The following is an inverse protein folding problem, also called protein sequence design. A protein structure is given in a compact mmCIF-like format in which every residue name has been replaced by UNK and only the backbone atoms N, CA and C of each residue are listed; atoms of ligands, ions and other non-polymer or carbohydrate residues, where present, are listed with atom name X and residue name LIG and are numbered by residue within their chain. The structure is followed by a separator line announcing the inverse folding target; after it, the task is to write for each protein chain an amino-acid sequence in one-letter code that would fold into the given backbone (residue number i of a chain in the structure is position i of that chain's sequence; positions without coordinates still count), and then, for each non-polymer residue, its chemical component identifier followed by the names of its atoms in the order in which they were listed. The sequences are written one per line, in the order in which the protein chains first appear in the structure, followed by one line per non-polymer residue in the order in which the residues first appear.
data_IF_665197260562
#
_entry.id   IF_665197260562
#
_cell.length_a   1.000
_cell.length_b   1.000
_cell.length_c   1.000
_cell.angle_alpha   90.00
_cell.angle_beta   90.00
_cell.angle_gamma   90.00
#
_symmetry.space_group_name_H-M   'P 1'
#
loop_
_entity.id
_entity.type
_entity.pdbx_description
1 polymer ?
#
# COMPACT_ATOMS: atom_id res chain seq x y z
N UNK A 1 -43.71 69.41 18.33
CA UNK A 1 -42.74 69.08 17.97
C UNK A 1 -42.35 67.39 18.79
N UNK A 2 -43.38 66.80 18.28
CA UNK A 2 -43.38 65.50 18.33
C UNK A 2 -42.32 64.54 17.21
N UNK A 3 -42.56 64.56 16.28
CA UNK A 3 -42.79 64.10 14.85
C UNK A 3 -41.29 63.53 14.84
N UNK A 4 -39.94 64.62 14.50
CA UNK A 4 -39.02 64.51 14.63
C UNK A 4 -38.06 63.77 15.40
N UNK A 5 -38.30 63.47 16.61
CA UNK A 5 -37.30 62.57 16.82
C UNK A 5 -37.52 60.86 16.89
N UNK A 6 -39.16 61.02 16.61
CA UNK A 6 -39.24 59.11 15.86
C UNK A 6 -38.59 58.93 15.11
N UNK A 7 -38.41 59.83 14.00
CA UNK A 7 -37.98 59.67 12.37
C UNK A 7 -35.82 59.17 12.54
N UNK A 8 -35.73 59.84 13.74
CA UNK A 8 -33.88 59.85 14.00
C UNK A 8 -34.02 58.46 14.98
N UNK A 9 -34.89 57.78 15.66
CA UNK A 9 -34.92 56.74 16.44
C UNK A 9 -35.12 54.99 15.40
N UNK A 10 -36.20 55.50 14.56
CA UNK A 10 -36.38 54.80 13.50
C UNK A 10 -35.08 54.42 12.23
N UNK A 11 -34.01 55.64 12.20
CA UNK A 11 -32.63 55.18 11.37
C UNK A 11 -31.93 54.75 12.10
N UNK A 12 -31.17 55.03 13.89
CA UNK A 12 -30.62 54.43 14.73
C UNK A 12 -31.22 52.78 14.50
N UNK A 13 -32.59 52.13 14.62
CA UNK A 13 -32.84 51.11 14.59
C UNK A 13 -32.20 50.42 13.52
N UNK A 14 -32.59 50.86 12.17
CA UNK A 14 -32.67 50.42 10.76
C UNK A 14 -30.87 50.01 10.96
N UNK A 15 -30.01 50.76 11.40
CA UNK A 15 -28.35 50.64 10.98
C UNK A 15 -27.92 49.57 12.23
N UNK A 16 -28.34 49.76 13.28
CA UNK A 16 -28.20 48.57 14.51
C UNK A 16 -28.47 47.26 14.07
N UNK A 17 -29.53 47.00 13.48
CA UNK A 17 -30.36 45.54 12.90
C UNK A 17 -29.33 45.33 11.60
N UNK A 18 -29.02 46.27 10.62
CA UNK A 18 -28.03 46.08 9.39
C UNK A 18 -27.03 45.62 10.00
N UNK A 19 -26.51 46.56 10.89
CA UNK A 19 -24.83 45.88 11.69
C UNK A 19 -24.90 44.47 12.17
N UNK A 20 -26.35 44.02 13.21
CA UNK A 20 -26.43 43.05 13.98
C UNK A 20 -26.57 41.32 12.64
N UNK A 21 -27.22 41.81 11.68
CA UNK A 21 -27.43 40.97 10.24
C UNK A 21 -26.04 40.71 9.92
N UNK A 22 -25.49 41.63 9.29
CA UNK A 22 -24.37 41.42 8.71
C UNK A 22 -23.15 40.92 10.06
N UNK A 23 -23.30 40.91 10.98
CA UNK A 23 -22.02 40.31 12.23
C UNK A 23 -22.92 38.98 11.74
N UNK A 24 -24.04 38.47 12.18
CA UNK A 24 -24.47 37.28 12.31
C UNK A 24 -24.22 36.29 10.95
N UNK A 25 -24.06 36.84 9.35
CA UNK A 25 -24.14 36.45 8.31
C UNK A 25 -22.44 35.91 8.35
N UNK A 26 -21.57 37.12 8.55
CA UNK A 26 -20.42 36.54 8.70
C UNK A 26 -20.44 35.41 9.96
N UNK A 27 -20.23 35.01 10.78
CA UNK A 27 -20.30 34.33 11.86
C UNK A 27 -21.11 32.99 11.20
N UNK A 28 -22.02 32.97 10.64
CA UNK A 28 -22.80 31.60 9.84
C UNK A 28 -21.64 31.39 9.31
N UNK A 29 -21.09 31.98 8.03
CA UNK A 29 -20.21 32.12 6.94
C UNK A 29 -19.09 31.30 7.44
N UNK A 30 -18.36 32.06 8.72
CA UNK A 30 -16.98 31.34 9.60
C UNK A 30 -17.56 30.17 9.79
N UNK A 31 -18.36 29.74 10.42
CA UNK A 31 -18.68 28.11 10.87
C UNK A 31 -19.04 27.43 9.84
N UNK A 32 -19.31 27.48 8.74
CA UNK A 32 -19.58 27.15 7.66
C UNK A 32 -18.40 26.78 6.68
N UNK A 33 -17.56 27.38 6.92
CA UNK A 33 -15.95 27.04 6.55
C UNK A 33 -15.26 25.50 6.94
N UNK A 34 -15.15 26.25 8.52
CA UNK A 34 -14.69 25.17 9.57
C UNK A 34 -15.38 23.83 9.09
N UNK A 35 -16.89 23.99 9.40
CA UNK A 35 -17.07 22.48 9.24
C UNK A 35 -16.72 21.67 8.00
N UNK A 36 -16.79 22.47 7.20
CA UNK A 36 -16.40 22.00 5.86
C UNK A 36 -14.89 21.23 5.62
N UNK A 37 -13.98 22.21 6.41
CA UNK A 37 -12.26 21.90 6.43
C UNK A 37 -12.06 20.77 7.46
N UNK A 38 -12.72 20.75 8.65
CA UNK A 38 -13.18 19.49 9.44
C UNK A 38 -13.54 18.28 8.77
N UNK A 39 -14.40 18.71 7.95
CA UNK A 39 -15.23 17.21 7.20
C UNK A 39 -14.03 16.55 6.46
N UNK A 40 -13.40 17.82 5.21
CA UNK A 40 -12.37 17.13 4.79
C UNK A 40 -11.18 16.64 5.07
N UNK A 41 -10.51 16.97 6.24
CA UNK A 41 -9.55 16.62 7.09
C UNK A 41 -10.00 14.90 7.40
N UNK A 42 -11.08 15.14 8.32
CA UNK A 42 -12.01 13.62 9.14
C UNK A 42 -11.95 12.50 7.84
N UNK A 43 -12.49 13.22 6.64
CA UNK A 43 -12.08 11.86 5.13
C UNK A 43 -11.08 12.02 4.76
N UNK A 44 -10.13 12.58 4.43
CA UNK A 44 -8.55 11.90 4.15
C UNK A 44 -8.15 11.44 5.28
N UNK A 45 -8.28 11.62 6.36
CA UNK A 45 -8.00 10.93 8.02
C UNK A 45 -8.86 9.15 7.48
N UNK A 46 -9.69 9.02 7.62
CA UNK A 46 -10.88 7.59 7.19
C UNK A 46 -10.04 7.15 5.64
N UNK A 47 -9.76 7.80 4.98
CA UNK A 47 -9.18 7.19 3.70
C UNK A 47 -7.49 6.39 3.88
N UNK A 48 -6.98 7.51 4.73
CA UNK A 48 -5.59 6.92 4.81
C UNK A 48 -5.49 5.73 5.88
N UNK A 49 -6.17 5.74 6.70
CA UNK A 49 -6.49 4.41 7.81
C UNK A 49 -6.79 3.66 7.01
N UNK A 50 -8.27 3.48 6.22
CA UNK A 50 -8.33 2.31 5.34
C UNK A 50 -7.39 1.51 4.26
N UNK A 51 -6.36 2.43 3.75
CA UNK A 51 -5.27 2.15 2.49
C UNK A 51 -4.48 1.38 3.86
N UNK A 52 -4.31 1.67 4.87
CA UNK A 52 -3.10 1.43 5.77
C UNK A 52 -3.29 0.20 6.25
N UNK A 53 -4.78 -0.18 6.62
CA UNK A 53 -5.84 -1.21 7.03
C UNK A 53 -5.69 -2.53 5.95
N UNK A 54 -5.95 -1.78 4.46
CA UNK A 54 -5.85 -3.06 3.02
C UNK A 54 -4.15 -2.84 2.89
N UNK A 55 -2.99 -2.33 3.46
CA UNK A 55 -1.80 -2.59 3.36
C UNK A 55 -1.41 -3.61 4.24
N UNK A 56 -1.84 -3.43 5.75
CA UNK A 56 -1.50 -4.58 6.23
C UNK A 56 -2.11 -6.28 6.27
N UNK A 57 -3.59 -6.17 5.53
CA UNK A 57 -3.97 -7.01 5.00
C UNK A 57 -3.20 -7.69 4.14
N UNK A 58 -2.66 -7.01 2.89
CA UNK A 58 -1.79 -8.01 1.81
C UNK A 58 -0.34 -8.31 2.37
N UNK A 59 0.14 -7.47 3.43
CA UNK A 59 1.16 -7.76 4.06
C UNK A 59 0.83 -9.27 4.83
N UNK A 60 0.02 -9.39 5.48
CA UNK A 60 -0.02 -10.96 6.34
C UNK A 60 -0.44 -11.90 5.11
N UNK A 61 -1.04 -11.62 4.20
CA UNK A 61 -1.48 -12.64 3.31
C UNK A 61 -0.20 -13.29 2.59
N UNK A 62 0.53 -11.89 2.26
CA UNK A 62 1.96 -12.01 1.21
C UNK A 62 2.67 -13.39 3.11
N UNK A 63 3.11 -12.87 3.91
CA UNK A 63 3.52 -13.39 4.94
C UNK A 63 2.86 -15.25 5.00
N UNK A 64 1.54 -15.45 4.41
CA UNK A 64 1.21 -16.36 4.39
C UNK A 64 1.30 -17.22 3.47
N UNK A 65 1.70 -16.60 2.17
CA UNK A 65 1.86 -17.48 1.37
C UNK A 65 3.61 -17.80 1.02
N UNK A 66 3.90 -17.32 1.89
CA UNK A 66 5.42 -17.73 2.00
C UNK A 66 5.49 -19.30 2.60
N UNK A 67 4.28 -19.45 3.46
CA UNK A 67 4.09 -20.48 4.09
C UNK A 67 3.77 -21.78 3.19
N UNK A 68 3.22 -21.35 1.70
CA UNK A 68 2.83 -21.98 0.59
C UNK A 68 3.68 -22.32 -0.57
N UNK A 69 5.18 -21.39 -0.72
CA UNK A 69 5.93 -20.88 -1.64
C UNK A 69 6.67 -22.48 -1.81
N UNK A 70 6.57 -23.42 -3.17
CA UNK A 70 6.80 -24.06 -3.49
C UNK A 70 8.08 -24.46 -3.92
N UNK A 71 8.89 -23.25 -3.70
CA UNK A 71 10.32 -23.00 -4.46
C UNK A 71 11.28 -23.03 -3.35
N UNK A 72 11.05 -22.96 -2.03
CA UNK A 72 11.62 -22.50 -0.94
C UNK A 72 13.02 -23.18 -0.74
N UNK A 73 12.51 -24.62 -0.31
CA UNK A 73 13.36 -25.77 -0.68
C UNK A 73 14.50 -25.51 -1.69
N UNK A 74 14.44 -25.77 -2.81
CA UNK A 74 15.21 -25.63 -3.96
C UNK A 74 15.94 -24.48 -3.75
N UNK A 75 15.30 -23.15 -3.36
CA UNK A 75 16.16 -21.64 -2.90
C UNK A 75 17.04 -21.60 -2.15
N UNK A 76 16.59 -22.28 -1.12
CA UNK A 76 17.68 -22.35 0.21
C UNK A 76 19.12 -23.49 -0.20
N UNK A 77 18.80 -24.35 -1.34
CA UNK A 77 20.23 -25.07 -2.00
C UNK A 77 20.61 -24.60 -3.16
N UNK A 78 20.47 -23.64 -3.33
CA UNK A 78 20.78 -22.94 -4.56
C UNK A 78 22.29 -22.19 -3.87
N UNK A 79 23.40 -22.03 -4.92
CA UNK A 79 24.32 -21.04 -4.74
C UNK A 79 24.39 -19.83 -5.07
N UNK A 80 24.49 -18.66 -4.69
CA UNK A 80 24.77 -17.37 -5.11
C UNK A 80 24.97 -17.50 -6.93
N UNK A 81 26.00 -17.80 -7.50
CA UNK A 81 25.89 -18.15 -9.14
C UNK A 81 24.66 -18.77 -9.65
N UNK A 82 23.71 -19.68 -9.01
CA UNK A 82 22.72 -20.00 -9.49
C UNK A 82 21.55 -19.11 -9.01
N UNK A 83 21.66 -18.34 -8.31
CA UNK A 83 20.19 -17.41 -8.15
C UNK A 83 20.52 -15.84 -9.14
N UNK A 84 21.81 -15.82 -9.57
CA UNK A 84 21.79 -14.47 -10.50
C UNK A 84 21.25 -15.20 -12.06
N UNK A 85 21.20 -16.68 -12.32
CA UNK A 85 20.55 -17.07 -13.72
C UNK A 85 19.02 -16.40 -14.12
N UNK A 86 19.30 -16.71 -15.16
CA UNK A 86 17.58 -16.13 -16.51
C UNK A 86 16.82 -16.99 -15.44
N UNK A 87 16.77 -18.16 -15.33
CA UNK A 87 15.39 -18.77 -15.20
C UNK A 87 16.01 -19.50 -13.25
N UNK A 88 16.16 -18.47 -12.41
CA UNK A 88 16.21 -18.20 -11.14
C UNK A 88 14.67 -18.09 -10.93
N UNK A 89 13.90 -18.93 -9.43
CA UNK A 89 12.94 -18.33 -9.24
C UNK A 89 12.64 -17.09 -8.64
N UNK A 90 13.52 -16.85 -8.59
CA UNK A 90 13.48 -14.60 -7.78
C UNK A 90 14.20 -14.13 -8.53
N UNK A 91 13.88 -13.36 -9.53
CA UNK A 91 14.35 -12.23 -10.54
C UNK A 91 14.37 -10.65 -10.31
N UNK A 92 15.00 -10.01 -11.08
CA UNK A 92 15.39 -8.70 -10.59
C UNK A 92 14.33 -8.01 -11.74
N UNK A 93 13.38 -8.64 -12.97
CA UNK A 93 11.93 -8.38 -12.82
C UNK A 93 11.12 -8.79 -12.05
N UNK A 94 11.25 -9.52 -11.38
CA UNK A 94 10.22 -10.32 -10.91
C UNK A 94 9.20 -10.65 -10.96
N UNK A 95 9.44 -11.21 -12.05
CA UNK A 95 8.53 -11.62 -13.21
C UNK A 95 9.80 -13.13 -13.77
N UNK A 96 8.99 -14.71 -13.53
CA UNK A 96 9.93 -15.78 -13.92
C UNK A 96 8.60 -16.70 -14.46
N UNK A 97 8.35 -17.02 -15.85
CA UNK A 97 7.68 -17.92 -16.75
C UNK A 97 7.36 -18.97 -16.38
N UNK A 98 8.88 -19.83 -15.60
CA UNK A 98 8.86 -20.99 -15.47
C UNK A 98 8.27 -21.44 -13.99
N UNK A 99 8.12 -20.64 -13.47
CA UNK A 99 7.49 -21.09 -11.89
C UNK A 99 6.20 -21.48 -11.77
N UNK A 100 5.76 -22.09 -11.07
CA UNK A 100 4.73 -22.58 -11.15
C UNK A 100 3.05 -21.38 -10.91
N UNK A 101 2.11 -22.04 -11.41
CA UNK A 101 1.01 -21.07 -11.82
C UNK A 101 0.56 -20.37 -10.38
N UNK A 102 0.19 -18.81 -10.44
CA UNK A 102 0.48 -18.08 -9.50
C UNK A 102 1.61 -17.72 -8.49
N UNK A 103 3.01 -18.42 -9.06
CA UNK A 103 3.85 -17.68 -8.50
C UNK A 103 4.82 -16.80 -9.82
N UNK A 104 4.40 -17.19 -10.99
CA UNK A 104 5.15 -16.59 -11.88
C UNK A 104 5.32 -14.81 -11.78
N UNK A 105 4.74 -14.04 -10.95
CA UNK A 105 5.10 -12.59 -10.67
C UNK A 105 5.41 -12.30 -9.26
N UNK A 106 5.66 -11.58 -8.92
CA UNK A 106 5.94 -11.03 -7.52
C UNK A 106 7.19 -11.55 -6.67
N UNK A 107 7.89 -12.26 -7.18
CA UNK A 107 8.99 -12.78 -6.65
C UNK A 107 10.51 -12.33 -7.28
N UNK A 108 10.76 -11.28 -6.51
CA UNK A 108 11.83 -10.46 -6.65
C UNK A 108 13.12 -10.33 -6.06
N UNK A 109 14.27 -11.05 -6.85
CA UNK A 109 15.38 -10.99 -6.40
C UNK A 109 15.97 -9.75 -5.72
N UNK A 110 16.41 -9.11 -4.54
CA UNK A 110 17.07 -8.00 -4.27
C UNK A 110 18.35 -7.83 -5.06
N UNK A 111 18.29 -6.49 -5.16
CA UNK A 111 19.31 -5.78 -5.62
C UNK A 111 20.79 -5.93 -4.73
N UNK A 112 21.00 -6.09 -3.39
CA UNK A 112 22.00 -6.33 -2.62
C UNK A 112 22.39 -7.46 -3.03
N UNK A 113 21.73 -8.80 -3.04
CA UNK A 113 22.13 -9.83 -3.19
C UNK A 113 22.50 -10.74 -4.71
N UNK A 114 22.05 -9.87 -5.85
CA UNK A 114 22.38 -9.36 -6.87
C UNK A 114 23.97 -8.85 -7.35
N UNK A 115 23.84 -8.15 -6.18
CA UNK A 115 25.95 -7.47 -6.31
C UNK A 115 25.12 -6.24 -7.55
N UNK A 116 23.83 -5.29 -7.53
CA UNK A 116 23.35 -4.75 -8.61
C UNK A 116 23.07 -3.13 -7.86
N UNK A 117 23.61 -1.77 -8.06
CA UNK A 117 23.24 -0.94 -7.60
C UNK A 117 21.69 -0.22 -7.87
N UNK A 118 20.97 -0.76 -7.86
CA UNK A 118 19.44 -0.82 -8.47
C UNK A 118 18.63 -0.29 -7.31
N UNK A 119 17.82 0.29 -7.35
CA UNK A 119 16.48 0.72 -6.27
C UNK A 119 16.00 -1.06 -6.32
N UNK A 120 15.23 -0.25 -4.52
CA UNK A 120 14.95 -1.65 -4.63
C UNK A 120 13.27 -2.00 -5.10
N UNK A 121 13.04 -3.54 -5.00
CA UNK A 121 11.64 -3.66 -6.04
C UNK A 121 10.46 -2.52 -5.76
N UNK A 122 9.59 -2.32 -4.70
CA UNK A 122 8.98 -1.28 -4.54
C UNK A 122 8.53 -0.10 -4.95
N UNK A 123 10.40 0.69 -5.29
CA UNK A 123 10.21 1.61 -6.03
C UNK A 123 10.53 1.29 -7.08
N UNK A 124 10.77 0.44 -7.80
CA UNK A 124 11.05 0.13 -9.44
C UNK A 124 10.03 -0.06 -10.09
N UNK A 125 10.04 0.41 -11.48
CA UNK A 125 9.26 0.26 -12.87
C UNK A 125 9.50 -0.87 -13.46
N UNK A 126 8.87 -1.47 -14.30
CA UNK A 126 8.76 -2.52 -15.64
C UNK A 126 9.34 -1.64 -16.36
N UNK A 127 9.20 -2.51 -17.74
CA UNK A 127 9.94 -1.95 -18.79
C UNK A 127 8.97 -0.75 -19.55
N UNK A 128 7.77 -1.34 -19.29
CA UNK A 128 6.44 -0.41 -19.56
C UNK A 128 6.47 0.88 -18.67
N UNK A 129 7.27 1.46 -17.88
CA UNK A 129 7.29 2.40 -16.70
C UNK A 129 5.94 1.74 -15.68
N UNK A 130 5.23 0.69 -15.61
CA UNK A 130 4.33 0.24 -14.50
C UNK A 130 4.98 -0.01 -13.12
N UNK A 131 5.06 0.56 -11.95
CA UNK A 131 5.78 0.07 -10.84
C UNK A 131 5.47 -0.86 -10.18
N UNK A 132 6.73 -1.84 -10.24
CA UNK A 132 6.08 -2.75 -10.01
C UNK A 132 5.03 -3.63 -8.79
N UNK A 133 4.92 -3.07 -7.46
CA UNK A 133 3.51 -3.10 -7.12
C UNK A 133 2.48 -2.10 -6.94
N UNK A 134 2.24 -1.92 -8.22
CA UNK A 134 0.85 -1.17 -8.77
C UNK A 134 0.24 -2.66 -9.01
N UNK A 135 -1.05 -2.60 -9.62
CA UNK A 135 -2.69 -3.62 -9.74
C UNK A 135 -1.94 -3.80 -10.84
N UNK A 136 -1.39 -3.28 -12.09
CA UNK A 136 -0.95 -3.88 -13.79
C UNK A 136 0.24 -3.97 -13.69
N UNK A 137 1.08 -3.95 -12.38
CA UNK A 137 2.82 -4.27 -12.44
C UNK A 137 2.91 -6.14 -12.10
N UNK A 138 3.95 -6.54 -11.66
CA UNK A 138 4.10 -7.73 -11.35
C UNK A 138 3.86 -8.28 -9.61
N UNK A 139 3.38 -7.37 -9.26
CA UNK A 139 2.70 -7.93 -7.61
C UNK A 139 1.67 -8.75 -7.63
N UNK A 140 1.85 -10.10 -6.59
CA UNK A 140 0.13 -10.43 -5.88
C UNK A 140 -0.54 -9.83 -5.83
N UNK A 141 -1.65 -10.38 -6.08
CA UNK A 141 -2.68 -9.40 -5.53
C UNK A 141 -3.16 -10.30 -4.43
N UNK A 142 -4.10 -10.20 -3.62
CA UNK A 142 -4.99 -10.18 -2.48
C UNK A 142 -6.48 -10.30 -2.65
N UNK A 143 -6.95 -11.04 -3.37
CA UNK A 143 -8.44 -10.87 -3.82
C UNK A 143 -9.42 -10.74 -2.34
N UNK A 144 -10.20 -9.66 -2.72
CA UNK A 144 -11.05 -8.85 -1.74
C UNK A 144 -12.45 -8.94 -2.73
N UNK A 145 -12.07 -8.42 -3.90
CA UNK A 145 -13.21 -8.25 -4.76
C UNK A 145 -13.25 -8.88 -6.16
N UNK A 146 -14.40 -9.42 -6.47
CA UNK A 146 -14.15 -10.03 -7.93
C UNK A 146 -14.22 -9.34 -9.35
N UNK A 147 -12.94 -8.11 -9.34
CA UNK A 147 -12.35 -7.69 -10.52
C UNK A 147 -11.69 -8.48 -11.49
N UNK A 148 -12.35 -8.10 -12.49
CA UNK A 148 -12.33 -9.03 -14.09
C UNK A 148 -10.78 -8.02 -14.62
N UNK A 149 -9.52 -8.21 -14.21
CA UNK A 149 -8.21 -7.38 -15.28
C UNK A 149 -8.75 -7.99 -16.49
N UNK A 150 -8.87 -7.52 -17.60
CA UNK A 150 -9.07 -7.80 -19.18
C UNK A 150 -8.01 -7.02 -19.79
N UNK A 151 -6.56 -7.45 -20.06
CA UNK A 151 -5.66 -6.66 -20.49
C UNK A 151 -4.13 -6.32 -19.84
N UNK A 152 -3.72 -5.74 -20.88
CA UNK A 152 -2.23 -5.28 -19.82
C UNK A 152 -2.05 -4.29 -19.00
N UNK A 153 -3.11 -3.10 -19.29
CA UNK A 153 -3.71 -2.44 -17.87
C UNK A 153 -4.51 -1.54 -18.35
N UNK A 154 -6.22 -2.54 -18.62
CA UNK A 154 -7.47 -1.27 -18.59
C UNK A 154 -8.54 -1.61 -17.15
N UNK A 155 -8.71 -0.12 -16.66
CA UNK A 155 -9.84 -0.26 -15.56
C UNK A 155 -9.10 -0.92 -14.49
N UNK A 156 -8.15 -0.56 -13.68
CA UNK A 156 -8.54 -0.63 -12.13
C UNK A 156 -10.18 -0.42 -11.68
N UNK A 157 -10.81 -1.01 -12.03
CA UNK A 157 -12.43 -0.86 -11.49
C UNK A 157 -12.44 -0.64 -10.13
N UNK A 158 -12.58 0.80 -9.32
CA UNK A 158 -12.82 1.14 -8.26
C UNK A 158 -13.95 0.31 -7.51
N UNK A 159 -13.80 -0.20 -6.60
CA UNK A 159 -14.81 -1.01 -5.76
C UNK A 159 -15.29 -0.16 -5.17
N UNK A 160 -16.35 0.18 -4.57
CA UNK A 160 -17.07 0.90 -3.39
C UNK A 160 -16.52 1.03 -1.84
N UNK A 161 -15.57 0.29 -1.89
CA UNK A 161 -14.73 0.83 -0.58
C UNK A 161 -13.32 1.24 -0.46
N UNK A 162 -12.63 0.76 -2.02
CA UNK A 162 -11.06 1.09 -2.14
C UNK A 162 -10.76 0.98 -3.74
N UNK A 163 -9.88 1.53 -4.37
CA UNK A 163 -9.75 1.34 -5.34
C UNK A 163 -8.64 0.13 -5.92
N UNK A 164 -8.14 -0.23 -5.46
CA UNK A 164 -7.46 -1.56 -5.99
C UNK A 164 -7.68 -2.73 -4.46
N UNK A 165 -7.51 -3.72 -4.62
CA UNK A 165 -6.96 -5.15 -3.65
C UNK A 165 -5.44 -4.38 -3.70
N UNK A 166 -5.30 -5.17 -1.98
CA UNK A 166 -3.89 -4.87 -1.69
C UNK A 166 -3.20 -5.76 -2.73
N UNK A 167 -1.80 -5.43 -2.89
CA UNK A 167 -0.58 -6.00 -3.57
C UNK A 167 0.48 -6.25 -2.98
N UNK A 168 1.20 -7.17 -3.19
CA UNK A 168 2.44 -7.37 -2.48
C UNK A 168 3.72 -7.84 -3.21
N UNK A 169 4.89 -7.95 -2.85
CA UNK A 169 5.83 -8.31 -3.44
C UNK A 169 6.59 -9.40 -2.05
N UNK A 170 7.26 -10.53 -2.47
CA UNK A 170 8.03 -11.47 -1.74
C UNK A 170 9.51 -11.19 -2.82
N UNK A 171 10.27 -10.48 -1.92
CA UNK A 171 12.11 -10.40 -2.00
C UNK A 171 13.18 -11.06 -1.23
N UNK A 172 13.52 -11.73 -2.13
CA UNK A 172 14.88 -12.64 -1.26
C UNK A 172 16.03 -11.54 -1.10
N UNK A 173 15.94 -11.77 0.00
CA UNK A 173 17.82 -10.93 0.65
C UNK A 173 18.36 -11.92 0.93
N UNK A 174 18.04 -13.60 1.62
CA UNK A 174 19.50 -14.16 1.78
C UNK A 174 18.76 -15.41 1.63
N UNK A 175 19.32 -16.38 0.58
CA UNK A 175 18.90 -17.99 0.53
C UNK A 175 19.29 -18.96 1.78
N UNK A 176 20.33 -18.07 2.76
CA UNK A 176 20.90 -19.41 4.10
C UNK A 176 21.18 -18.31 5.16
N UNK A 177 20.52 -17.26 5.40
CA UNK A 177 19.94 -16.67 6.62
C UNK A 177 20.38 -17.32 7.84
N UNK A 178 21.14 -17.07 9.04
CA UNK A 178 20.91 -17.89 9.96
C UNK A 178 20.82 -16.73 11.35
N UNK A 179 20.24 -17.30 11.91
CA UNK A 179 19.39 -16.62 13.41
C UNK A 179 19.26 -17.33 14.50
N UNK A 180 20.83 -17.55 14.98
CA UNK A 180 21.35 -18.20 16.33
C UNK A 180 21.37 -19.40 15.52
N UNK A 181 21.02 -21.22 15.81
CA UNK A 181 20.82 -22.17 15.56
C UNK A 181 19.96 -22.32 14.34
N UNK A 182 18.84 -21.46 14.15
CA UNK A 182 18.07 -21.55 13.15
C UNK A 182 18.78 -20.85 11.24
N UNK A 183 18.65 -21.54 10.26
CA UNK A 183 18.90 -21.68 9.27
C UNK A 183 17.65 -21.29 8.04
N UNK A 184 17.52 -20.34 7.38
CA UNK A 184 16.59 -20.42 6.49
C UNK A 184 16.49 -19.20 5.06
N UNK A 185 15.56 -19.03 4.81
CA UNK A 185 15.55 -17.98 3.58
C UNK A 185 15.06 -16.98 4.64
N UNK A 186 16.17 -15.56 4.28
CA UNK A 186 15.62 -14.29 4.56
C UNK A 186 14.64 -13.34 3.76
N UNK A 187 13.27 -13.19 3.52
CA UNK A 187 12.53 -12.65 3.01
C UNK A 187 12.38 -11.34 3.03
N UNK A 188 12.32 -10.61 1.91
CA UNK A 188 11.26 -8.90 2.86
C UNK A 188 10.17 -8.88 2.06
N UNK A 189 8.56 -8.99 2.70
CA UNK A 189 7.49 -8.75 1.99
C UNK A 189 7.27 -7.56 2.25
N UNK A 190 6.61 -6.98 0.58
CA UNK A 190 6.41 -5.47 0.56
C UNK A 190 4.42 -5.32 -0.03
N UNK A 191 4.04 -4.44 1.03
CA UNK A 191 2.64 -4.80 0.42
C UNK A 191 2.46 -3.29 0.24
N UNK A 192 0.97 -3.28 -0.54
CA UNK A 192 0.49 -1.89 -0.97
C UNK A 192 -0.82 -1.87 -0.67
N UNK A 193 -1.95 -1.27 0.34
CA UNK A 193 -2.78 -0.73 0.06
C UNK A 193 -3.32 0.31 -0.61
N UNK A 194 -4.87 0.59 -0.80
CA UNK A 194 -5.29 2.01 -2.02
C UNK A 194 -6.64 2.05 -0.69
N UNK A 195 -6.68 3.19 -0.55
CA UNK A 195 -8.16 3.97 -0.12
C UNK A 195 -9.06 4.40 -0.97
N UNK A 196 -9.59 5.61 -0.89
CA UNK A 196 -10.79 5.25 -2.85
C UNK A 196 -10.26 5.84 -3.32
N UNK A 197 -9.07 6.35 -3.16
CA UNK A 197 -8.55 7.22 -4.72
C UNK A 197 -7.21 6.20 -4.81
N UNK A 198 -6.72 6.32 -6.52
CA UNK A 198 -5.32 5.54 -6.61
C UNK A 198 -3.90 6.29 -5.70
N UNK A 199 -3.99 7.50 -5.56
CA UNK A 199 -3.06 8.09 -4.79
C UNK A 199 -2.89 8.68 -3.12
N UNK A 200 -4.44 7.74 -2.76
CA UNK A 200 -4.74 7.46 -1.44
C UNK A 200 -3.85 5.68 -0.70
N UNK A 201 -2.64 5.88 -1.17
CA UNK A 201 -1.89 4.75 -1.16
C UNK A 201 -1.32 4.37 0.01
N UNK A 202 -1.14 3.34 0.80
CA UNK A 202 0.04 3.22 1.95
C UNK A 202 0.95 1.98 1.71
N UNK A 203 2.45 1.73 2.19
CA UNK A 203 3.11 0.81 1.43
C UNK A 203 3.47 0.51 3.14
N UNK A 204 3.51 -0.86 3.47
CA UNK A 204 4.07 -1.71 4.55
C UNK A 204 4.84 -2.91 4.25
N UNK A 205 6.00 -3.17 5.08
CA UNK A 205 7.17 -4.03 5.29
C UNK A 205 7.37 -4.67 6.09
N UNK A 206 7.68 -5.96 5.72
CA UNK A 206 8.12 -7.02 7.27
C UNK A 206 8.94 -7.99 6.57
N UNK A 207 10.12 -7.95 7.41
CA UNK A 207 11.29 -8.94 7.24
C UNK A 207 11.00 -10.15 7.79
N UNK A 208 11.03 -11.48 6.55
CA UNK A 208 10.38 -12.71 7.51
C UNK A 208 11.75 -13.75 7.36
N UNK A 209 12.04 -14.18 8.07
CA UNK A 209 12.50 -15.85 7.91
C UNK A 209 11.74 -16.84 7.92
N UNK A 210 12.06 -17.57 6.57
CA UNK A 210 10.94 -18.68 6.41
C UNK A 210 11.87 -19.98 6.37
N UNK A 211 11.87 -21.03 7.82
CA UNK A 211 12.68 -21.88 8.09
C UNK A 211 12.08 -23.27 7.42
N UNK A 212 13.44 -23.93 6.78
CA UNK A 212 12.99 -24.95 5.58
C UNK A 212 12.55 -26.43 6.63
N UNK A 213 11.82 -26.76 5.80
CA UNK A 213 11.08 -27.85 6.25
C UNK A 213 11.83 -29.57 6.98
N UNK A 214 12.12 -29.29 8.44
CA UNK A 214 12.98 -30.30 8.72
C UNK A 214 12.10 -31.09 9.22
N UNK A 215 11.48 -31.40 9.80
CA UNK A 215 10.37 -33.10 9.92
C UNK A 215 8.79 -32.58 10.05
N UNK A 216 8.30 -31.38 9.38
CA UNK A 216 6.75 -30.88 9.21
C UNK A 216 6.71 -29.58 8.92
N UNK A 217 4.96 -28.97 8.52
CA UNK A 217 5.24 -27.69 7.83
C UNK A 217 5.87 -26.91 8.09
N UNK A 218 6.03 -26.04 6.68
CA UNK A 218 7.08 -24.53 7.20
C UNK A 218 7.06 -23.91 7.67
N UNK A 219 7.46 -23.02 8.31
CA UNK A 219 7.51 -21.72 9.51
C UNK A 219 7.79 -20.67 8.87
N UNK A 220 7.30 -19.65 9.48
CA UNK A 220 7.83 -18.29 9.23
C UNK A 220 7.65 -17.75 10.62
N UNK A 221 8.91 -16.37 10.71
CA UNK A 221 8.58 -15.97 11.89
C UNK A 221 9.22 -14.46 11.48
N UNK A 222 7.98 -13.26 11.93
CA UNK A 222 8.52 -11.92 11.68
C UNK A 222 9.62 -11.30 12.40
N UNK A 223 10.71 -10.50 11.65
CA UNK A 223 11.50 -10.42 12.38
C UNK A 223 11.42 -9.00 12.63
N UNK A 224 10.99 -7.97 11.47
CA UNK A 224 10.49 -6.78 11.41
C UNK A 224 9.65 -6.15 10.61
N UNK A 225 9.11 -4.99 10.92
CA UNK A 225 8.07 -4.74 10.49
C UNK A 225 8.17 -2.70 10.10
N UNK A 226 7.83 -2.23 8.94
CA UNK A 226 7.73 -1.07 8.86
C UNK A 226 6.60 -0.11 8.34
N UNK A 227 6.02 0.86 8.27
CA UNK A 227 5.15 1.47 7.41
C UNK A 227 6.51 2.27 6.57
N UNK A 228 6.10 2.72 4.86
CA UNK A 228 6.85 2.92 3.91
C UNK A 228 6.39 4.51 3.68
N UNK A 229 6.98 5.67 4.11
CA UNK A 229 6.36 6.81 3.64
C UNK A 229 7.14 7.46 2.35
#
# INVERSE_FOLDING_TARGET
MSRLKRQRARGVVLVTALLLLLLMSALVLGLSRLLRDEQRIASQLDDAQRAFQLAELGLQAGEQALLSLPLAGQVASMSRSALLQADAPFTLSCRQSRNPAGWQQGLCLSATLAGQAIAPPWQRQDEAGVALLHPCGVALRLVLQPVATAGRCPVVISGPWFWSDPHYLLELLDPQYVDGEQRGLLLRVTARGWGRLPDSAVTVQSHVLLLPEATGSPRSRRLAWRELR
#
